data_IF_984615015210
#
_entry.id   IF_984615015210
#
_cell.length_a   1.000
_cell.length_b   1.000
_cell.length_c   1.000
_cell.angle_alpha   90.00
_cell.angle_beta   90.00
_cell.angle_gamma   90.00
#
_symmetry.space_group_name_H-M   'P 1'
#
loop_
_entity.id
_entity.type
_entity.pdbx_description
1 polymer ?
#
# COMPACT_ATOMS: atom_id res chain seq x y z
N UNK A 1 1.20 5.93 9.96
CA UNK A 1 0.34 6.36 9.29
C UNK A 1 0.30 7.74 9.31
N UNK A 2 0.54 8.50 7.85
CA UNK A 2 0.93 9.95 8.47
C UNK A 2 -0.70 10.84 7.97
N UNK A 3 -1.89 9.89 8.66
CA UNK A 3 -2.94 10.25 8.91
C UNK A 3 -3.07 11.78 10.22
N UNK A 4 -2.30 12.14 10.34
CA UNK A 4 -1.92 13.48 11.18
C UNK A 4 -1.99 14.45 10.20
N UNK A 5 -1.31 14.47 9.39
CA UNK A 5 -0.70 15.68 8.42
C UNK A 5 -2.90 16.33 7.92
N UNK A 6 -3.29 15.06 7.25
CA UNK A 6 -4.51 15.30 6.76
C UNK A 6 -5.65 15.69 8.01
N UNK A 7 -5.60 15.16 9.08
CA UNK A 7 -6.07 15.45 10.46
C UNK A 7 -5.79 16.99 10.53
N UNK A 8 -4.62 17.28 10.84
CA UNK A 8 -4.55 19.02 11.02
C UNK A 8 -4.65 20.04 9.97
N UNK A 9 -4.83 19.37 8.59
CA UNK A 9 -5.40 20.49 7.71
C UNK A 9 -6.62 20.12 7.99
N UNK A 10 -7.55 19.48 8.20
CA UNK A 10 -9.30 19.69 8.24
C UNK A 10 -9.55 19.35 9.71
N UNK A 11 -8.83 20.13 10.58
CA UNK A 11 -8.99 20.46 11.53
C UNK A 11 -9.53 18.97 12.33
N UNK A 12 -8.96 18.16 12.53
CA UNK A 12 -9.48 16.67 13.00
C UNK A 12 -8.52 16.44 14.21
N UNK A 13 -9.52 16.23 15.09
CA UNK A 13 -8.78 15.92 16.67
C UNK A 13 -9.20 15.05 17.19
N UNK A 14 -9.08 13.97 17.51
CA UNK A 14 -8.97 12.77 17.93
C UNK A 14 -9.46 13.08 19.63
N UNK A 15 -10.16 12.33 19.88
CA UNK A 15 -10.75 12.91 21.65
C UNK A 15 -9.89 11.32 22.20
N UNK A 16 -9.56 11.79 23.72
CA UNK A 16 -8.99 10.76 24.41
C UNK A 16 -9.95 10.04 25.01
N UNK A 17 -10.36 8.88 24.49
CA UNK A 17 -10.93 7.94 24.96
C UNK A 17 -10.52 6.66 25.83
N UNK A 18 -11.11 7.53 27.15
CA UNK A 18 -10.75 6.51 28.56
C UNK A 18 -11.18 5.37 29.03
N UNK A 19 -11.13 4.36 28.77
CA UNK A 19 -11.33 2.73 28.13
C UNK A 19 -11.29 2.30 29.95
N UNK A 20 -10.72 2.88 30.71
CA UNK A 20 -10.31 2.47 32.02
C UNK A 20 -10.90 2.20 33.81
N UNK A 21 -11.82 3.71 33.43
CA UNK A 21 -12.22 4.22 34.41
C UNK A 21 -13.70 3.62 34.76
N UNK A 22 -14.13 2.33 35.50
CA UNK A 22 -14.88 1.87 35.84
C UNK A 22 -14.57 2.21 37.45
N UNK A 23 -15.22 2.62 38.44
CA UNK A 23 -15.21 1.96 39.88
C UNK A 23 -15.40 0.74 39.92
N UNK A 24 -14.52 -0.49 40.11
CA UNK A 24 -15.05 -1.05 40.42
C UNK A 24 -14.45 -1.01 42.24
N UNK A 25 -15.02 -1.54 43.27
CA UNK A 25 -14.86 -1.27 44.23
C UNK A 25 -14.98 -2.50 45.13
N UNK A 26 -14.14 -3.90 45.15
CA UNK A 26 -14.15 -5.14 45.35
C UNK A 26 -15.56 -6.52 45.99
N UNK A 27 -15.93 -6.98 46.85
CA UNK A 27 -16.94 -7.71 47.05
C UNK A 27 -17.81 -6.85 47.13
N UNK A 28 -18.05 -5.94 47.20
CA UNK A 28 -18.99 -4.54 47.87
C UNK A 28 -20.23 -4.24 46.58
N UNK A 29 -21.56 -4.62 46.78
CA UNK A 29 -22.54 -3.65 45.71
C UNK A 29 -22.27 -2.27 45.54
N UNK A 30 -22.27 -2.08 44.38
CA UNK A 30 -21.72 -0.33 43.99
C UNK A 30 -23.16 0.51 44.20
N UNK A 31 -22.89 1.54 45.10
CA UNK A 31 -23.92 2.74 45.64
C UNK A 31 -24.68 3.13 44.08
N UNK A 32 -25.63 3.52 44.09
CA UNK A 32 -26.48 3.96 43.04
C UNK A 32 -25.76 5.27 42.60
N UNK A 33 -25.28 5.77 43.15
CA UNK A 33 -24.08 7.07 42.59
C UNK A 33 -23.03 6.59 41.36
N UNK A 34 -22.57 5.64 42.34
CA UNK A 34 -21.58 4.82 41.33
C UNK A 34 -21.91 4.21 40.25
N UNK A 35 -23.33 3.32 40.34
CA UNK A 35 -23.65 3.05 39.29
C UNK A 35 -24.37 3.57 38.00
N UNK A 36 -24.74 5.26 38.76
CA UNK A 36 -24.79 6.23 37.68
C UNK A 36 -23.53 6.67 37.43
N UNK A 37 -22.36 7.19 37.73
CA UNK A 37 -21.10 7.46 37.25
C UNK A 37 -20.52 6.25 36.60
N UNK A 38 -20.68 4.73 36.42
CA UNK A 38 -20.36 4.07 35.86
C UNK A 38 -21.17 4.01 34.24
N UNK A 39 -22.39 4.36 34.63
CA UNK A 39 -23.17 4.48 33.04
C UNK A 39 -22.97 5.46 31.92
N UNK A 40 -22.90 6.86 33.34
CA UNK A 40 -22.42 7.75 32.27
C UNK A 40 -20.83 8.10 31.78
N UNK A 41 -19.98 6.97 32.36
CA UNK A 41 -18.52 6.79 31.82
C UNK A 41 -18.65 6.08 30.54
N UNK A 42 -19.47 5.41 30.96
CA UNK A 42 -19.40 4.10 29.46
C UNK A 42 -20.15 4.26 28.90
N UNK A 43 -21.02 5.64 28.24
CA UNK A 43 -21.74 5.97 27.21
C UNK A 43 -20.70 7.06 26.47
N UNK A 44 -20.01 8.03 27.47
CA UNK A 44 -19.23 9.04 27.16
C UNK A 44 -18.34 8.38 26.17
N UNK A 45 -17.71 7.09 27.08
CA UNK A 45 -16.60 6.27 26.06
C UNK A 45 -17.02 5.76 24.84
N UNK A 46 -18.22 5.48 24.95
CA UNK A 46 -18.58 4.59 23.50
C UNK A 46 -19.38 5.76 22.78
N UNK A 47 -19.59 7.21 22.91
CA UNK A 47 -19.46 7.86 22.03
C UNK A 47 -18.28 8.77 21.59
N UNK A 48 -17.60 8.39 22.49
CA UNK A 48 -15.79 9.10 22.02
C UNK A 48 -15.30 8.25 20.95
N UNK A 49 -15.52 6.77 21.32
CA UNK A 49 -14.82 5.87 20.02
C UNK A 49 -16.02 5.66 19.11
N UNK A 50 -17.40 6.30 19.20
CA UNK A 50 -17.97 6.47 17.59
C UNK A 50 -17.24 7.58 16.98
N UNK A 51 -17.12 8.76 17.59
CA UNK A 51 -16.67 10.07 16.91
C UNK A 51 -15.09 9.95 16.30
N UNK A 52 -14.39 9.66 16.84
CA UNK A 52 -13.07 9.04 16.46
C UNK A 52 -13.27 8.20 15.23
N UNK A 53 -13.76 6.96 15.20
CA UNK A 53 -13.95 6.24 13.90
C UNK A 53 -14.73 7.45 12.79
N UNK A 54 -15.54 7.71 13.04
CA UNK A 54 -16.54 9.12 12.11
C UNK A 54 -15.39 9.94 11.58
N UNK A 55 -14.50 10.44 12.28
CA UNK A 55 -13.47 11.35 12.26
C UNK A 55 -12.00 10.71 11.13
N UNK A 56 -11.57 9.25 11.87
CA UNK A 56 -11.10 8.19 10.92
C UNK A 56 -11.55 8.02 9.40
N UNK A 57 -13.21 8.13 9.54
CA UNK A 57 -13.95 7.47 8.02
C UNK A 57 -13.73 8.87 7.39
N UNK A 58 -13.82 10.06 7.70
CA UNK A 58 -13.97 10.98 7.50
C UNK A 58 -12.40 11.38 6.77
N UNK A 59 -11.37 11.06 7.46
CA UNK A 59 -9.91 11.82 7.05
C UNK A 59 -9.68 10.70 6.02
N UNK A 60 -9.94 9.37 6.17
CA UNK A 60 -9.52 8.44 5.02
C UNK A 60 -10.36 8.81 3.31
N UNK A 61 -11.43 9.50 3.86
CA UNK A 61 -11.95 9.76 2.63
C UNK A 61 -11.57 11.07 1.58
N UNK A 62 -11.33 12.40 2.69
CA UNK A 62 -10.89 13.44 2.04
C UNK A 62 -9.44 13.25 1.30
N UNK A 63 -8.50 12.81 2.04
CA UNK A 63 -7.22 11.90 1.63
C UNK A 63 -7.47 11.07 0.41
N UNK A 64 -8.66 10.40 0.17
CA UNK A 64 -8.74 9.83 -1.45
C UNK A 64 -9.10 10.62 -2.19
N UNK A 65 -10.07 11.69 -1.76
CA UNK A 65 -10.51 12.54 -2.73
C UNK A 65 -9.29 13.45 -2.85
N UNK A 66 -8.65 13.77 -2.35
CA UNK A 66 -7.12 14.42 -3.05
C UNK A 66 -6.26 14.08 -3.85
N UNK A 67 -5.63 12.75 -3.45
CA UNK A 67 -5.29 11.89 -4.14
C UNK A 67 -5.89 11.69 -5.63
N UNK A 68 -7.19 11.35 -6.06
CA UNK A 68 -7.92 10.90 -6.89
C UNK A 68 -8.30 12.59 -7.61
N UNK A 69 -8.01 13.35 -7.03
CA UNK A 69 -7.76 15.24 -7.67
C UNK A 69 -6.40 15.41 -8.51
N UNK A 70 -5.83 14.87 -7.65
CA UNK A 70 -4.15 14.89 -8.23
C UNK A 70 -4.34 13.88 -9.30
N UNK A 71 -4.38 12.73 -9.40
CA UNK A 71 -4.38 11.59 -10.16
C UNK A 71 -4.71 12.13 -11.32
N UNK A 72 -6.41 12.23 -11.27
CA UNK A 72 -6.95 12.51 -12.37
C UNK A 72 -6.10 13.73 -12.92
N UNK A 73 -5.31 14.83 -12.41
CA UNK A 73 -4.56 15.61 -13.00
C UNK A 73 -3.65 15.13 -13.81
N UNK A 74 -2.86 13.79 -12.92
CA UNK A 74 -1.67 13.49 -13.86
C UNK A 74 -1.99 12.71 -14.99
N UNK A 75 -2.70 12.16 -15.01
CA UNK A 75 -3.42 11.16 -16.33
C UNK A 75 -3.67 12.54 -17.76
N UNK A 76 -4.15 13.66 -16.69
CA UNK A 76 -4.94 14.23 -18.16
C UNK A 76 -3.66 15.36 -18.51
N UNK A 77 -2.48 15.49 -17.55
CA UNK A 77 -1.50 16.01 -17.80
C UNK A 77 -0.93 14.97 -18.93
N UNK A 78 -0.30 13.53 -18.53
CA UNK A 78 -0.28 12.22 -19.49
C UNK A 78 -0.75 12.17 -20.86
N UNK A 79 -2.39 12.13 -21.03
CA UNK A 79 -2.91 12.61 -22.32
C UNK A 79 -2.66 14.03 -23.02
N UNK A 80 -2.39 14.93 -22.43
CA UNK A 80 -2.26 15.85 -22.95
C UNK A 80 -0.83 16.37 -23.54
N UNK A 81 0.06 15.44 -23.01
CA UNK A 81 1.46 16.01 -23.59
C UNK A 81 2.32 16.57 -22.79
N UNK A 82 1.93 17.42 -21.40
CA UNK A 82 2.18 18.86 -21.15
C UNK A 82 1.63 18.41 -19.71
N UNK A 83 2.56 19.43 -18.89
CA UNK A 83 2.10 19.20 -17.07
C UNK A 83 1.38 20.15 -16.87
N UNK A 84 0.03 19.69 -16.55
CA UNK A 84 -0.85 21.06 -16.41
C UNK A 84 -1.19 21.04 -15.09
N UNK A 85 -0.71 22.45 -14.88
CA UNK A 85 -0.74 22.97 -13.16
C UNK A 85 -2.27 23.57 -12.89
N UNK A 86 -2.33 22.54 -12.15
CA UNK A 86 -4.05 23.53 -11.58
C UNK A 86 -3.64 23.99 -10.25
N UNK A 87 -4.04 25.15 -10.04
CA UNK A 87 -3.88 25.50 -8.53
C UNK A 87 -4.21 24.61 -7.47
N UNK A 88 -3.58 24.44 -6.87
CA UNK A 88 -3.66 23.20 -5.35
C UNK A 88 -4.42 24.48 -4.71
N UNK A 89 -5.91 24.15 -4.70
CA UNK A 89 -6.85 24.62 -3.07
C UNK A 89 -6.18 24.99 -2.50
N UNK A 90 -6.08 26.17 -1.99
CA UNK A 90 -5.61 26.41 -0.30
C UNK A 90 -6.42 25.88 0.74
N UNK A 91 -6.22 25.04 1.14
CA UNK A 91 -7.05 24.37 2.38
C UNK A 91 -6.98 25.48 3.62
N UNK A 92 -8.13 25.78 3.50
CA UNK A 92 -7.93 26.62 5.02
C UNK A 92 -8.47 26.06 5.96
N UNK A 93 -7.33 26.80 6.71
CA UNK A 93 -7.45 25.86 8.03
C UNK A 93 -8.42 26.18 9.04
N UNK A 94 -9.63 25.02 9.19
CA UNK A 94 -10.73 25.28 10.48
C UNK A 94 -10.37 25.42 11.41
N UNK A 95 -11.14 26.58 12.22
CA UNK A 95 -10.78 26.72 13.48
C UNK A 95 -11.89 25.74 13.94
N UNK A 96 -10.71 25.07 15.12
CA UNK A 96 -11.59 24.01 16.05
C UNK A 96 -12.87 24.84 17.15
N UNK A 97 -13.90 24.50 16.52
CA UNK A 97 -15.32 25.16 17.24
C UNK A 97 -15.25 24.71 18.37
N UNK A 98 -14.75 25.48 19.55
CA UNK A 98 -14.77 25.46 21.20
C UNK A 98 -16.50 25.42 21.50
N UNK A 99 -16.73 24.61 22.60
CA UNK A 99 -18.27 24.53 23.12
C UNK A 99 -19.18 23.73 22.65
N UNK A 100 -19.13 23.09 21.66
CA UNK A 100 -19.84 22.32 21.03
C UNK A 100 -19.79 21.00 22.30
N UNK A 101 -21.17 20.67 21.94
CA UNK A 101 -21.26 18.96 22.64
C UNK A 101 -20.88 17.92 22.10
N UNK A 102 -21.06 16.69 22.20
CA UNK A 102 -20.05 15.52 21.45
C UNK A 102 -20.90 14.92 20.49
N UNK A 103 -22.65 15.44 20.96
CA UNK A 103 -23.46 15.12 19.29
C UNK A 103 -23.48 15.82 18.37
N UNK A 104 -23.52 17.21 19.35
CA UNK A 104 -23.67 18.45 17.94
C UNK A 104 -22.20 18.49 17.54
N UNK A 105 -20.91 17.72 18.03
CA UNK A 105 -19.12 17.61 17.13
C UNK A 105 -19.48 16.66 15.66
N UNK A 106 -20.45 15.38 16.37
CA UNK A 106 -20.61 14.10 15.97
C UNK A 106 -21.41 14.32 14.78
N UNK A 107 -22.51 15.45 14.38
CA UNK A 107 -23.78 15.55 13.39
C UNK A 107 -22.87 16.15 12.66
N UNK A 108 -22.18 17.30 12.63
CA UNK A 108 -21.18 18.48 12.07
C UNK A 108 -20.41 17.38 10.98
N UNK A 109 -19.71 16.59 12.12
CA UNK A 109 -18.80 15.41 11.16
C UNK A 109 -19.21 14.40 10.53
N UNK A 110 -20.67 14.11 10.45
CA UNK A 110 -21.71 13.37 9.52
C UNK A 110 -22.41 14.28 8.22
N UNK A 111 -22.63 15.16 8.38
CA UNK A 111 -22.71 16.08 7.73
C UNK A 111 -21.67 16.26 6.60
N UNK A 112 -19.84 16.43 7.28
CA UNK A 112 -18.76 16.70 5.81
C UNK A 112 -18.57 15.31 5.62
N UNK A 113 -19.00 14.73 6.42
CA UNK A 113 -18.81 12.91 5.72
C UNK A 113 -19.72 12.87 4.14
N UNK A 114 -21.07 13.00 4.72
CA UNK A 114 -21.48 13.00 3.56
C UNK A 114 -21.43 13.97 2.08
N UNK A 115 -21.19 15.42 2.83
CA UNK A 115 -20.43 16.17 1.62
C UNK A 115 -19.14 15.16 0.85
N UNK A 116 -18.04 15.26 1.55
CA UNK A 116 -16.99 14.00 1.43
C UNK A 116 -17.20 12.84 0.49
N UNK A 117 -18.73 12.54 0.59
CA UNK A 117 -18.96 11.36 -0.10
C UNK A 117 -19.43 11.85 -1.72
N UNK A 118 -20.33 12.66 -1.82
CA UNK A 118 -20.68 13.29 -2.87
C UNK A 118 -19.70 12.99 -3.65
N UNK A 119 -19.93 12.73 -5.11
CA UNK A 119 -19.49 12.53 -6.33
C UNK A 119 -17.93 11.80 -6.03
N UNK A 120 -17.64 11.03 -4.91
CA UNK A 120 -16.46 10.46 -4.84
C UNK A 120 -16.55 9.55 -5.96
N UNK A 121 -16.98 8.50 -5.69
CA UNK A 121 -17.34 7.28 -6.62
C UNK A 121 -16.73 7.38 -8.02
N UNK A 122 -17.80 8.70 -8.37
CA UNK A 122 -17.81 9.03 -9.50
C UNK A 122 -16.53 9.60 -10.24
N UNK A 123 -15.78 10.05 -9.51
CA UNK A 123 -14.51 10.69 -9.61
C UNK A 123 -13.61 9.47 -9.85
N UNK A 124 -13.41 8.36 -8.80
CA UNK A 124 -12.70 7.55 -8.81
C UNK A 124 -13.05 6.68 -10.40
N UNK A 125 -14.31 6.24 -10.93
CA UNK A 125 -14.39 5.55 -12.00
C UNK A 125 -14.28 6.51 -13.04
N UNK A 126 -14.03 7.89 -13.01
CA UNK A 126 -13.62 8.80 -14.32
C UNK A 126 -12.13 8.26 -14.14
N UNK A 127 -11.21 8.34 -13.22
CA UNK A 127 -9.92 8.00 -12.96
C UNK A 127 -9.75 6.59 -14.00
N UNK A 128 -10.59 6.04 -13.24
CA UNK A 128 -9.95 4.07 -13.41
C UNK A 128 -10.51 3.85 -15.13
N UNK A 129 -11.33 4.87 -15.56
CA UNK A 129 -11.96 4.99 -17.03
C UNK A 129 -10.77 5.61 -18.25
N UNK A 130 -10.43 6.32 -17.62
CA UNK A 130 -8.67 7.12 -17.84
C UNK A 130 -7.77 6.31 -18.03
N UNK A 131 -7.54 5.63 -16.74
CA UNK A 131 -6.40 4.74 -16.72
C UNK A 131 -6.38 3.84 -17.45
N UNK A 132 -7.63 2.92 -17.78
CA UNK A 132 -7.88 2.03 -18.93
C UNK A 132 -7.89 2.60 -19.99
N UNK A 133 -8.06 4.00 -20.35
CA UNK A 133 -8.00 4.76 -21.59
C UNK A 133 -6.02 4.55 -22.04
N UNK A 134 -5.46 5.41 -21.00
CA UNK A 134 -4.21 5.76 -21.44
C UNK A 134 -3.49 4.79 -21.68
N UNK A 135 -3.70 3.40 -20.65
CA UNK A 135 -3.03 2.19 -20.67
C UNK A 135 -3.37 1.58 -22.42
N UNK A 136 -4.52 1.16 -22.89
CA UNK A 136 -5.14 1.09 -24.01
C UNK A 136 -4.11 1.68 -25.30
N UNK A 137 -3.63 3.05 -24.84
CA UNK A 137 -2.82 4.01 -26.20
C UNK A 137 -1.60 4.13 -25.97
N UNK A 138 -0.53 2.81 -24.94
CA UNK A 138 0.22 2.99 -25.00
C UNK A 138 1.08 1.61 -25.79
N UNK A 139 0.01 0.91 -26.47
CA UNK A 139 0.29 -0.11 -27.50
C UNK A 139 0.82 0.43 -28.93
N UNK A 140 0.80 2.06 -28.79
CA UNK A 140 0.74 2.66 -30.02
C UNK A 140 2.48 3.31 -30.31
N UNK A 141 2.89 3.10 -28.94
CA UNK A 141 4.39 3.31 -28.23
C UNK A 141 4.81 3.08 -27.71
N UNK A 142 6.08 2.06 -27.99
CA UNK A 142 7.08 1.14 -27.05
C UNK A 142 7.44 2.11 -26.02
N UNK A 143 7.44 1.97 -24.74
CA UNK A 143 7.96 2.47 -23.67
C UNK A 143 9.08 2.09 -23.70
N UNK A 144 10.52 2.07 -23.33
CA UNK A 144 11.77 1.90 -22.55
C UNK A 144 11.12 1.04 -21.66
N UNK A 145 12.04 0.19 -21.41
CA UNK A 145 11.83 -0.74 -20.02
C UNK A 145 12.96 0.03 -19.41
N UNK A 146 12.98 0.58 -18.14
CA UNK A 146 13.97 1.04 -17.16
C UNK A 146 15.81 0.21 -17.24
N UNK A 147 15.28 -0.86 -17.26
CA UNK A 147 16.88 -2.30 -17.70
C UNK A 147 16.60 -3.13 -18.15
N UNK A 148 17.36 -3.85 -18.49
CA UNK A 148 17.19 -4.53 -20.20
C UNK A 148 16.93 -6.36 -19.60
N UNK A 149 16.81 -6.48 -18.35
CA UNK A 149 16.61 -7.62 -17.72
C UNK A 149 15.16 -7.35 -16.92
N UNK A 150 14.40 -6.08 -16.92
CA UNK A 150 12.97 -6.13 -16.56
C UNK A 150 11.92 -7.27 -16.36
N UNK A 151 11.40 -7.84 -15.43
CA UNK A 151 10.18 -8.68 -15.65
C UNK A 151 9.51 -8.39 -16.58
N UNK A 152 8.13 -8.87 -16.49
CA UNK A 152 6.96 -9.01 -17.10
C UNK A 152 5.81 -8.90 -15.67
N UNK A 153 6.21 -9.71 -15.03
CA UNK A 153 5.49 -9.02 -13.65
C UNK A 153 5.91 -9.15 -12.38
N UNK A 154 5.95 -8.22 -11.61
CA UNK A 154 6.11 -7.82 -10.10
C UNK A 154 4.63 -8.89 -8.81
N UNK A 155 5.72 -8.80 -7.94
CA UNK A 155 4.71 -9.31 -6.95
C UNK A 155 4.99 -8.99 -5.70
N UNK A 156 3.93 -8.22 -4.65
CA UNK A 156 4.03 -7.35 -4.11
C UNK A 156 2.84 -8.66 -2.82
N UNK A 157 3.36 -9.22 -1.39
CA UNK A 157 2.94 -9.19 -0.87
C UNK A 157 2.83 -8.16 0.05
N UNK A 158 1.18 -7.97 0.49
CA UNK A 158 0.97 -7.10 1.37
C UNK A 158 -0.70 -7.65 2.28
N UNK A 159 -0.41 -6.97 3.81
CA UNK A 159 -1.52 -7.20 4.74
C UNK A 159 -2.50 -6.20 5.29
N UNK A 160 -3.74 -6.35 5.11
CA UNK A 160 -4.59 -5.43 5.22
C UNK A 160 -4.56 -4.64 6.53
N UNK A 161 -4.08 -3.38 6.68
CA UNK A 161 -3.67 -3.26 7.71
C UNK A 161 -1.97 -2.32 7.63
N UNK A 162 -1.17 -3.01 6.57
CA UNK A 162 -0.07 -2.52 6.72
C UNK A 162 0.28 -1.05 6.17
N UNK A 163 1.54 -0.52 6.41
CA UNK A 163 1.94 0.77 6.40
C UNK A 163 1.62 1.05 5.09
N UNK A 164 1.44 0.62 3.93
CA UNK A 164 1.09 1.42 2.68
C UNK A 164 -0.59 0.99 2.53
N UNK A 165 -0.66 2.08 2.15
CA UNK A 165 -2.68 1.85 2.17
C UNK A 165 -2.48 0.95 0.43
N UNK A 166 -3.61 0.01 0.35
CA UNK A 166 -3.73 -0.62 -0.51
C UNK A 166 -5.58 -0.37 -0.67
N UNK A 167 -6.22 -0.10 -2.05
CA UNK A 167 -7.50 -0.28 -2.19
C UNK A 167 -7.60 -0.82 -3.40
N UNK A 168 -8.90 -1.58 -3.64
CA UNK A 168 -9.20 -2.23 -4.60
C UNK A 168 -9.05 -1.68 -5.99
N UNK A 169 -10.04 -0.18 -5.86
CA UNK A 169 -10.14 0.60 -6.68
C UNK A 169 -9.01 1.83 -7.02
N UNK A 170 -8.33 1.99 -6.17
CA UNK A 170 -7.11 3.23 -6.40
C UNK A 170 -5.52 2.13 -7.04
N UNK A 171 -5.25 1.07 -6.05
CA UNK A 171 -4.24 0.12 -6.24
C UNK A 171 -3.58 0.62 -4.73
N UNK A 172 -2.23 0.47 -4.77
CA UNK A 172 -1.23 0.47 -4.09
C UNK A 172 -0.53 2.01 -3.75
N UNK A 173 -1.10 2.84 -2.66
CA UNK A 173 -0.13 4.16 -2.64
C UNK A 173 0.91 3.95 -1.24
N UNK A 174 1.78 5.06 -1.72
CA UNK A 174 2.96 4.78 -0.88
C UNK A 174 2.52 5.18 0.29
N UNK A 175 3.66 5.21 1.79
CA UNK A 175 3.36 5.33 2.72
C UNK A 175 3.04 6.54 3.63
N UNK A 176 3.74 7.24 2.57
CA UNK A 176 3.91 8.42 3.17
C UNK A 176 2.68 9.85 2.43
N UNK A 177 1.39 8.91 2.86
CA UNK A 177 0.32 9.71 2.33
C UNK A 177 0.18 10.66 3.12
N UNK A 178 -0.77 12.15 2.86
CA UNK A 178 -1.75 12.30 1.91
C UNK A 178 -0.87 13.36 1.02
N UNK A 179 0.13 13.55 1.03
CA UNK A 179 1.35 14.43 -0.17
C UNK A 179 2.19 13.42 -0.99
N UNK A 180 1.46 12.62 -1.54
CA UNK A 180 2.07 11.59 -2.42
C UNK A 180 1.68 11.37 -3.63
N UNK A 181 1.04 12.40 -4.54
CA UNK A 181 0.70 12.14 -5.64
C UNK A 181 1.13 11.68 -6.74
N UNK A 182 1.03 11.23 -8.17
CA UNK A 182 2.09 10.75 -8.84
C UNK A 182 2.35 11.33 -9.39
N UNK A 183 4.16 11.39 -9.78
CA UNK A 183 4.99 12.50 -9.92
C UNK A 183 5.02 12.01 -11.27
N UNK A 184 4.54 13.45 -12.08
CA UNK A 184 5.15 13.63 -13.46
C UNK A 184 6.16 13.67 -13.91
N UNK A 185 6.90 13.08 -14.77
CA UNK A 185 8.28 12.57 -14.94
C UNK A 185 8.33 12.00 -16.31
N UNK A 186 8.93 12.75 -17.30
CA UNK A 186 9.61 11.89 -18.35
C UNK A 186 10.93 10.81 -18.19
N UNK A 187 10.81 9.39 -18.47
CA UNK A 187 12.15 8.73 -18.65
C UNK A 187 11.78 7.73 -17.19
N UNK A 188 13.10 7.60 -16.29
CA UNK A 188 12.88 6.51 -15.17
C UNK A 188 12.87 6.71 -14.06
N UNK A 189 12.54 6.14 -13.12
CA UNK A 189 12.81 6.40 -11.40
C UNK A 189 14.24 7.04 -11.17
N UNK A 190 15.53 6.33 -11.43
CA UNK A 190 16.53 6.33 -11.66
C UNK A 190 16.84 8.03 -12.18
N UNK A 191 16.43 8.46 -13.28
CA UNK A 191 16.57 9.48 -13.71
C UNK A 191 16.25 10.67 -13.35
N UNK A 192 14.91 10.54 -12.69
CA UNK A 192 13.92 11.30 -12.07
C UNK A 192 14.36 12.57 -10.48
N UNK A 193 16.06 11.80 -10.02
CA UNK A 193 16.64 12.65 -9.16
C UNK A 193 14.92 12.79 -7.50
N UNK A 194 13.99 11.81 -8.04
CA UNK A 194 13.54 11.82 -6.68
C UNK A 194 13.32 10.88 -5.69
N UNK A 195 15.09 10.09 -5.39
CA UNK A 195 15.36 8.78 -4.73
C UNK A 195 16.58 9.46 -4.49
N UNK A 196 16.89 9.90 -3.28
CA UNK A 196 18.09 10.14 -2.46
C UNK A 196 18.78 8.96 -1.67
N UNK A 197 19.25 9.11 -1.33
CA UNK A 197 20.38 8.06 -0.18
C UNK A 197 19.47 8.07 1.19
N UNK A 198 18.76 8.82 1.75
CA UNK A 198 18.40 8.69 2.69
C UNK A 198 16.87 7.74 2.59
N UNK A 199 16.21 8.29 2.02
CA UNK A 199 15.00 7.40 1.13
C UNK A 199 15.10 6.32 0.72
N UNK A 200 16.00 5.94 0.14
CA UNK A 200 16.80 4.71 0.21
C UNK A 200 17.31 3.38 0.90
N UNK A 201 18.10 4.06 2.10
CA UNK A 201 17.72 3.72 3.24
C UNK A 201 16.72 3.74 4.10
N UNK A 202 15.89 4.15 4.38
CA UNK A 202 14.50 4.36 5.11
C UNK A 202 13.65 3.53 4.00
N UNK A 203 13.48 3.23 2.88
CA UNK A 203 12.74 2.30 2.33
C UNK A 203 13.33 0.89 2.45
N UNK A 204 14.82 0.55 3.16
CA UNK A 204 15.99 -0.98 2.65
C UNK A 204 15.41 -0.98 4.60
N UNK A 205 15.73 0.14 5.08
CA UNK A 205 16.31 -0.60 6.01
C UNK A 205 15.67 0.01 7.75
N UNK A 206 14.91 1.07 7.58
CA UNK A 206 14.32 2.14 8.21
C UNK A 206 12.67 1.27 8.63
N UNK A 207 12.09 2.13 9.36
CA UNK A 207 10.91 2.51 9.90
C UNK A 207 9.38 3.41 9.65
N UNK A 208 10.31 4.58 8.76
CA UNK A 208 9.68 5.37 8.75
C UNK A 208 8.87 5.49 7.22
N UNK A 209 7.85 6.16 7.16
CA UNK A 209 6.92 6.51 6.08
C UNK A 209 7.94 6.48 4.67
N UNK A 210 7.30 6.44 3.46
CA UNK A 210 8.36 6.40 2.24
C UNK A 210 7.62 6.34 1.00
N UNK A 211 8.03 7.09 0.19
CA UNK A 211 7.43 7.37 -0.90
C UNK A 211 7.92 6.24 -2.03
N UNK A 212 8.35 5.09 -1.36
CA UNK A 212 8.65 3.61 -2.37
C UNK A 212 7.46 2.81 -2.20
N UNK A 213 7.01 2.02 -2.86
CA UNK A 213 6.71 0.97 -3.25
C UNK A 213 7.41 -0.36 -3.15
N UNK A 214 7.62 -0.86 -2.20
CA UNK A 214 8.17 -2.58 -2.30
C UNK A 214 7.31 -3.35 -3.17
N UNK A 215 8.24 -3.73 -4.56
CA UNK A 215 8.00 -5.01 -5.62
C UNK A 215 8.66 -6.01 -5.37
N UNK A 216 8.65 -7.34 -5.94
CA UNK A 216 9.87 -8.47 -6.30
C UNK A 216 9.36 -9.33 -7.20
N UNK A 217 10.48 -9.39 -8.26
CA UNK A 217 10.23 -9.99 -9.41
C UNK A 217 10.25 -11.47 -8.75
N UNK A 218 10.85 -12.10 -7.80
CA UNK A 218 10.97 -13.74 -7.55
C UNK A 218 9.58 -13.81 -6.61
N UNK A 219 8.84 -15.00 -7.04
CA UNK A 219 7.81 -15.19 -6.24
C UNK A 219 8.02 -16.11 -5.30
N UNK A 220 9.10 -16.68 -4.97
CA UNK A 220 10.09 -17.62 -3.86
C UNK A 220 10.91 -16.27 -3.33
N UNK A 221 11.09 -15.38 -3.24
CA UNK A 221 11.36 -13.70 -2.08
C UNK A 221 9.84 -13.53 -1.61
N UNK A 222 8.78 -13.51 -2.48
CA UNK A 222 7.50 -13.10 -1.63
C UNK A 222 7.06 -14.15 -0.75
N UNK A 223 7.09 -15.08 -0.91
CA UNK A 223 6.83 -16.52 -0.12
C UNK A 223 7.49 -16.68 0.76
N UNK A 224 8.71 -15.92 1.34
CA UNK A 224 10.12 -16.11 2.25
C UNK A 224 9.74 -14.66 2.82
N UNK A 225 8.97 -13.50 2.60
CA UNK A 225 8.41 -12.69 3.17
C UNK A 225 7.39 -12.69 3.93
N UNK A 226 6.28 -13.30 3.08
CA UNK A 226 4.97 -13.71 4.42
C UNK A 226 5.11 -14.72 5.28
N UNK A 227 6.00 -15.65 5.07
CA UNK A 227 6.57 -16.92 6.38
C UNK A 227 6.97 -16.07 7.37
N UNK A 228 7.90 -14.70 7.18
CA UNK A 228 7.95 -13.92 8.04
C UNK A 228 7.60 -13.27 9.11
N UNK A 229 6.07 -13.32 8.88
CA UNK A 229 4.89 -12.59 9.36
C UNK A 229 4.17 -12.78 10.73
N UNK A 230 5.16 -13.77 11.09
CA UNK A 230 5.11 -14.48 13.04
C UNK A 230 3.15 -14.25 13.62
N UNK A 231 2.27 -14.02 12.71
CA UNK A 231 0.95 -13.76 12.96
C UNK A 231 0.12 -15.16 12.52
N UNK A 232 -1.33 -15.56 13.36
CA UNK A 232 -1.98 -16.57 13.29
C UNK A 232 -2.92 -16.50 11.98
N UNK A 233 -2.93 -15.30 11.87
CA UNK A 233 -4.22 -14.69 10.49
C UNK A 233 -4.04 -15.10 9.35
N UNK A 234 -3.86 -16.63 8.61
CA UNK A 234 -3.99 -16.73 7.66
C UNK A 234 -5.34 -16.79 6.82
N UNK A 235 -6.20 -15.70 7.77
CA UNK A 235 -7.33 -15.26 6.81
C UNK A 235 -7.17 -13.75 5.66
N UNK A 236 -6.15 -14.16 4.84
CA UNK A 236 -6.65 -13.07 3.66
C UNK A 236 -5.05 -12.66 3.25
N UNK A 237 -4.19 -12.82 3.06
CA UNK A 237 -3.10 -12.67 2.78
C UNK A 237 -2.98 -12.31 0.37
N UNK A 238 -3.26 -11.75 0.78
CA UNK A 238 -3.15 -10.96 -0.62
C UNK A 238 -1.80 -10.63 -1.14
N UNK A 239 -0.96 -11.80 -2.17
CA UNK A 239 -0.23 -11.46 -3.03
C UNK A 239 -0.75 -10.54 -4.34
N UNK A 240 -0.62 -9.05 -4.36
CA UNK A 240 -0.97 -8.66 -5.75
C UNK A 240 0.06 -9.12 -6.97
N UNK A 241 -0.02 -9.46 -7.98
CA UNK A 241 0.61 -9.93 -9.37
C UNK A 241 0.12 -8.30 -10.10
N UNK A 242 1.14 -7.42 -10.54
CA UNK A 242 1.21 -6.55 -11.39
C UNK A 242 1.87 -6.73 -12.28
N UNK A 243 1.97 -5.93 -13.47
CA UNK A 243 1.99 -5.91 -14.70
C UNK A 243 2.60 -4.88 -15.03
N UNK A 244 3.78 -5.27 -15.87
CA UNK A 244 4.92 -4.25 -15.78
C UNK A 244 4.75 -3.48 -17.38
N UNK A 245 4.22 -4.14 -18.34
CA UNK A 245 3.76 -3.28 -19.67
C UNK A 245 2.40 -2.47 -19.28
N UNK A 246 1.93 -2.62 -18.17
CA UNK A 246 1.16 -1.72 -17.29
C UNK A 246 1.40 -0.43 -16.41
N UNK A 247 2.36 -0.90 -16.02
CA UNK A 247 3.13 -0.05 -15.36
C UNK A 247 3.63 1.44 -16.44
N UNK A 248 4.78 0.48 -17.33
CA UNK A 248 4.85 1.57 -18.15
C UNK A 248 4.34 1.89 -19.08
N UNK A 249 2.79 1.86 -19.51
CA UNK A 249 1.89 2.19 -19.98
C UNK A 249 1.69 3.30 -19.42
N UNK A 250 1.40 3.56 -18.17
CA UNK A 250 0.76 4.70 -17.10
C UNK A 250 2.02 5.34 -16.60
N UNK A 251 3.41 4.98 -17.06
CA UNK A 251 4.09 5.56 -16.91
C UNK A 251 4.69 6.07 -15.13
N UNK A 252 4.37 4.58 -14.91
CA UNK A 252 4.57 4.53 -13.59
C UNK A 252 6.40 4.82 -13.36
N UNK A 253 6.89 5.22 -12.45
CA UNK A 253 8.28 5.44 -12.29
C UNK A 253 9.00 4.03 -11.13
N UNK A 254 9.44 3.41 -11.60
CA UNK A 254 10.58 2.25 -11.10
C UNK A 254 11.55 1.79 -11.73
N UNK A 255 12.47 1.26 -10.20
CA UNK A 255 13.75 0.54 -10.84
C UNK A 255 13.77 -0.20 -9.67
N UNK A 256 15.29 -1.17 -10.18
CA UNK A 256 15.80 -2.36 -8.90
C UNK A 256 16.58 -1.93 -8.29
N UNK A 257 16.35 -1.91 -6.78
CA UNK A 257 17.38 -1.44 -5.95
C UNK A 257 18.71 -1.08 -5.96
N UNK A 258 19.19 -2.46 -5.99
CA UNK A 258 20.73 -2.31 -6.59
C UNK A 258 21.19 -1.39 -7.77
N UNK A 259 20.20 -1.03 -8.56
CA UNK A 259 20.92 -0.11 -9.32
C UNK A 259 20.84 1.00 -8.94
N UNK A 260 19.26 1.60 -8.33
CA UNK A 260 19.46 2.89 -7.43
C UNK A 260 20.48 3.21 -6.82
N UNK A 261 20.88 1.90 -6.14
CA UNK A 261 22.24 1.93 -4.90
C UNK A 261 23.28 1.93 -5.57
N UNK A 262 23.87 1.61 -6.80
CA UNK A 262 24.82 1.73 -7.12
C UNK A 262 25.02 3.10 -7.88
N UNK A 263 24.00 3.94 -8.90
CA UNK A 263 23.73 5.10 -8.85
C UNK A 263 24.29 6.32 -7.75
N UNK A 264 23.95 5.72 -6.11
CA UNK A 264 23.37 6.74 -5.35
C UNK A 264 25.27 6.63 -4.48
N UNK A 265 26.15 5.49 -5.46
CA UNK A 265 26.96 5.27 -4.87
C UNK A 265 27.14 4.86 -3.38
N UNK A 266 25.99 3.92 -3.00
CA UNK A 266 26.03 3.14 -1.84
C UNK A 266 26.60 1.70 -1.71
N UNK A 267 27.05 1.38 -1.18
CA UNK A 267 27.81 -0.35 -0.59
C UNK A 267 26.15 -1.10 -0.57
N UNK A 268 26.49 -2.08 -1.28
CA UNK A 268 25.41 -3.28 -0.93
C UNK A 268 25.85 -3.80 0.07
N UNK A 269 24.79 -4.37 1.09
CA UNK A 269 25.98 -5.78 2.41
C UNK A 269 26.06 -6.79 1.18
N UNK A 270 27.10 -7.49 2.56
CA UNK A 270 27.23 -8.90 2.14
C UNK A 270 28.15 -9.30 2.95
N UNK A 271 28.26 -10.87 2.99
CA UNK A 271 28.98 -11.67 4.27
C UNK A 271 29.99 -10.75 4.52
N UNK A 272 30.92 -10.49 3.62
CA UNK A 272 32.35 -9.98 3.41
C UNK A 272 32.40 -8.82 4.03
N UNK A 273 30.99 -8.01 4.10
CA UNK A 273 30.67 -6.75 3.59
C UNK A 273 29.71 -6.31 4.59
N UNK A 274 29.89 -6.17 5.81
CA UNK A 274 29.00 -5.87 6.79
C UNK A 274 27.95 -4.59 6.68
N UNK A 275 28.61 -3.87 6.03
CA UNK A 275 28.69 -2.53 5.78
C UNK A 275 28.08 -2.21 5.06
N UNK A 276 26.62 -2.09 4.23
CA UNK A 276 26.01 -1.56 3.26
C UNK A 276 24.70 -1.90 3.50
N UNK A 277 23.60 -1.21 2.29
CA UNK A 277 21.97 -1.13 2.06
C UNK A 277 22.06 -2.99 2.30
N UNK A 278 21.39 -3.59 3.73
CA UNK A 278 21.16 -4.75 4.11
C UNK A 278 20.27 -5.47 2.89
N UNK A 279 19.12 -4.93 2.67
CA UNK A 279 17.60 -5.36 1.92
C UNK A 279 17.67 -5.05 0.07
N UNK A 280 18.58 -4.36 -0.23
CA UNK A 280 18.76 -4.07 -1.69
C UNK A 280 19.42 -5.33 -2.36
N UNK A 281 18.73 -5.73 -3.21
CA UNK A 281 19.31 -7.28 -3.93
C UNK A 281 18.67 -7.22 -5.34
N UNK A 282 18.74 -8.30 -6.41
CA UNK A 282 18.44 -8.29 -7.85
C UNK A 282 16.89 -8.29 -7.60
N UNK A 283 16.03 -8.69 -7.03
CA UNK A 283 15.40 -9.27 -7.09
C UNK A 283 14.40 -8.29 -6.51
N UNK A 284 14.68 -7.06 -6.19
CA UNK A 284 13.76 -6.38 -5.21
C UNK A 284 13.36 -5.48 -6.02
N UNK A 285 12.67 -4.69 -6.09
CA UNK A 285 12.38 -3.24 -7.05
C UNK A 285 11.50 -2.59 -6.27
N UNK A 286 11.31 -0.92 -6.42
CA UNK A 286 10.70 -0.12 -5.71
C UNK A 286 9.79 0.53 -7.30
N UNK A 287 8.44 0.58 -7.31
CA UNK A 287 7.67 1.73 -7.61
C UNK A 287 7.83 3.55 -6.72
N UNK A 288 7.25 4.26 -7.20
CA UNK A 288 7.11 5.56 -6.91
C UNK A 288 6.04 6.23 -6.72
N UNK A 289 5.68 6.06 -5.82
CA UNK A 289 4.29 6.50 -5.17
C UNK A 289 2.69 5.95 -5.18
N UNK A 290 2.41 5.45 -6.74
CA UNK A 290 1.51 5.21 -6.66
C UNK A 290 1.52 3.55 -8.09
N UNK A 291 0.93 2.90 -7.31
CA UNK A 291 0.84 1.70 -8.32
C UNK A 291 -0.74 1.16 -8.63
N UNK A 292 -1.54 2.09 -9.99
CA UNK A 292 -2.71 2.20 -10.41
C UNK A 292 -3.60 0.59 -9.74
N UNK A 293 -4.91 0.43 -9.89
CA UNK A 293 -5.28 -0.65 -9.28
C UNK A 293 -5.58 -1.56 -11.02
N UNK A 294 -5.33 -0.43 -12.33
CA UNK A 294 -5.22 -1.55 -13.70
C UNK A 294 -4.24 -1.98 -13.87
N UNK A 295 -2.90 -1.62 -13.19
CA UNK A 295 -2.18 -2.33 -13.26
C UNK A 295 -1.83 -3.65 -12.98
N UNK A 296 -2.69 -3.55 -12.17
CA UNK A 296 -2.59 -5.25 -11.11
C UNK A 296 -3.66 -6.18 -11.97
N UNK A 297 -3.11 -7.36 -12.34
CA UNK A 297 -3.63 -8.49 -13.25
C UNK A 297 -4.71 -9.59 -12.17
N UNK A 298 -4.18 -9.78 -10.64
CA UNK A 298 -4.73 -9.91 -9.91
C UNK A 298 -4.36 -10.06 -8.59
N UNK A 299 -5.16 -11.04 -7.61
CA UNK A 299 -4.58 -11.38 -6.51
C UNK A 299 -4.45 -12.96 -6.34
N UNK A 300 -3.43 -13.36 -5.72
CA UNK A 300 -3.65 -14.05 -5.55
C UNK A 300 -3.12 -15.13 -4.15
N UNK A 301 -3.14 -15.84 -3.43
CA UNK A 301 -2.42 -16.60 -2.43
C UNK A 301 -1.89 -17.15 -2.14
N UNK A 302 -0.70 -17.30 -1.17
CA UNK A 302 0.29 -17.51 -0.70
C UNK A 302 0.43 -19.18 -1.18
N UNK A 303 -0.72 -19.90 -0.95
CA UNK A 303 -0.98 -21.12 -1.37
C UNK A 303 -0.89 -21.29 -2.84
N UNK A 304 -1.79 -20.51 -3.52
CA UNK A 304 -1.46 -20.88 -4.84
C UNK A 304 -0.25 -20.31 -5.53
N UNK A 305 0.15 -19.24 -5.24
CA UNK A 305 1.68 -18.84 -5.45
C UNK A 305 2.96 -20.08 -4.96
N UNK A 306 2.52 -20.81 -4.26
CA UNK A 306 3.52 -21.68 -2.99
C UNK A 306 3.11 -23.08 -4.35
N UNK A 307 2.04 -23.06 -4.92
CA UNK A 307 1.88 -24.63 -5.91
C UNK A 307 2.33 -24.07 -7.65
N UNK A 308 2.01 -23.00 -7.36
CA UNK A 308 2.97 -22.71 -9.08
C UNK A 308 3.84 -22.78 -8.73
N UNK A 309 5.33 -22.37 -7.87
CA UNK A 309 6.47 -22.36 -7.72
C UNK A 309 6.69 -23.84 -7.48
N UNK A 310 5.97 -24.81 -7.04
CA UNK A 310 6.05 -26.00 -6.78
C UNK A 310 6.17 -27.00 -8.29
N UNK A 311 5.46 -26.96 -8.79
CA UNK A 311 5.22 -27.08 -10.10
C UNK A 311 6.05 -26.93 -11.44
N UNK A 312 6.92 -25.71 -10.66
CA UNK A 312 7.75 -25.27 -11.92
C UNK A 312 9.35 -25.10 -11.27
N UNK A 313 9.67 -26.26 -9.88
CA UNK A 313 10.75 -26.16 -8.95
C UNK A 313 11.48 -24.88 -8.63
N UNK A 314 10.49 -23.80 -8.38
CA UNK A 314 10.98 -22.40 -8.10
C UNK A 314 10.90 -22.46 -6.78
N UNK A 315 12.26 -22.31 -6.15
CA UNK A 315 12.54 -22.06 -4.45
C UNK A 315 12.71 -23.63 -3.71
N UNK A 316 13.74 -24.21 -3.10
CA UNK A 316 13.65 -24.99 -2.35
C UNK A 316 13.19 -25.28 -1.30
N UNK A 317 11.77 -25.95 -0.85
CA UNK A 317 10.31 -25.95 -0.02
C UNK A 317 10.86 -27.19 0.90
N UNK A 318 11.49 -27.00 2.15
CA UNK A 318 10.70 -28.13 3.13
C UNK A 318 9.53 -28.44 2.97
N UNK A 319 9.48 -29.82 2.30
CA UNK A 319 7.89 -30.36 2.09
C UNK A 319 7.24 -31.01 3.97
N UNK A 320 6.74 -30.36 4.24
CA UNK A 320 5.93 -30.28 5.64
C UNK A 320 5.64 -32.09 6.05
N UNK A 321 5.44 -32.63 4.61
CA UNK A 321 5.31 -33.85 4.77
C UNK A 321 5.88 -35.00 3.87
N UNK A 322 6.78 -35.62 4.57
CA UNK A 322 8.15 -36.90 3.42
C UNK A 322 9.59 -36.89 3.84
N UNK A 323 9.83 -37.26 5.21
CA UNK A 323 10.90 -37.62 6.10
C UNK A 323 11.04 -39.37 4.79
N UNK A 324 11.80 -39.04 3.83
CA UNK A 324 12.57 -40.23 3.36
C UNK A 324 12.73 -40.31 1.62
N UNK A 325 13.60 -39.49 1.05
CA UNK A 325 14.65 -40.03 0.13
C UNK A 325 15.41 -38.88 -0.53
N UNK A 326 16.04 -38.65 -0.33
CA UNK A 326 17.75 -38.00 -0.56
C UNK A 326 17.86 -38.53 -1.98
N UNK A 327 17.35 -38.20 -3.28
CA UNK A 327 18.57 -37.96 -4.33
C UNK A 327 17.87 -36.73 -5.42
N UNK A 328 19.37 -36.60 -6.34
CA UNK A 328 18.98 -35.46 -6.98
C UNK A 328 19.25 -34.40 -6.40
N UNK A 329 20.62 -33.62 -6.85
CA UNK A 329 21.22 -32.13 -5.81
C UNK A 329 21.15 -31.50 -7.31
N UNK A 330 19.83 -30.53 -7.49
CA UNK A 330 19.54 -29.91 -8.18
C UNK A 330 19.89 -28.55 -8.03
N UNK A 331 20.50 -27.36 -7.97
CA UNK A 331 20.08 -25.86 -8.31
C UNK A 331 19.12 -25.64 -8.02
N UNK A 332 19.04 -24.60 -6.67
CA UNK A 332 17.70 -23.88 -7.03
C UNK A 332 17.95 -22.74 -7.36
N UNK A 333 16.78 -22.81 -8.33
CA UNK A 333 16.77 -21.54 -8.94
C UNK A 333 15.66 -20.32 -8.78
N UNK A 334 16.57 -19.41 -7.50
CA UNK A 334 16.13 -18.19 -6.73
C UNK A 334 15.73 -17.42 -7.63
N UNK A 335 16.42 -17.30 -9.10
CA UNK A 335 15.88 -16.17 -10.25
C UNK A 335 14.97 -16.58 -10.90
N UNK A 336 14.49 -18.10 -10.48
CA UNK A 336 13.38 -18.29 -11.67
C UNK A 336 11.74 -17.51 -11.56
N UNK A 337 11.40 -16.99 -12.32
CA UNK A 337 9.71 -16.03 -12.43
C UNK A 337 8.62 -17.31 -13.45
N UNK A 338 7.50 -16.81 -12.91
CA UNK A 338 6.59 -17.59 -13.57
C UNK A 338 6.08 -16.69 -14.63
N UNK A 339 5.08 -16.71 -15.48
CA UNK A 339 4.76 -16.21 -16.32
C UNK A 339 3.09 -16.06 -16.14
N UNK A 340 2.19 -15.40 -16.43
CA UNK A 340 0.88 -15.20 -16.39
C UNK A 340 -0.28 -16.01 -16.25
N UNK A 341 0.24 -16.95 -17.31
CA UNK A 341 -0.46 -18.30 -17.49
C UNK A 341 -0.40 -19.19 -16.35
N UNK A 342 0.98 -19.25 -15.91
CA UNK A 342 1.58 -20.32 -14.92
C UNK A 342 0.31 -19.81 -13.89
N UNK A 343 0.56 -18.61 -13.17
CA UNK A 343 -0.23 -18.40 -11.99
C UNK A 343 -1.38 -18.59 -12.30
N UNK A 344 -2.33 -18.08 -13.19
CA UNK A 344 -4.12 -18.28 -13.45
C UNK A 344 -4.25 -19.68 -13.63
N UNK A 345 -3.65 -20.61 -14.34
CA UNK A 345 -3.70 -21.71 -14.33
C UNK A 345 -4.05 -22.21 -12.98
N UNK A 346 -2.92 -22.10 -12.15
CA UNK A 346 -2.40 -22.62 -11.00
C UNK A 346 -3.81 -21.96 -10.07
N UNK A 347 -4.68 -20.89 -10.21
CA UNK A 347 -6.15 -20.57 -9.72
C UNK A 347 -7.33 -21.64 -10.02
N UNK A 348 -7.19 -22.32 -11.41
CA UNK A 348 -8.52 -23.01 -11.45
C UNK A 348 -8.24 -24.16 -11.33
N UNK A 349 -6.96 -25.10 -11.35
CA UNK A 349 -6.56 -26.37 -10.71
C UNK A 349 -7.49 -26.49 -9.71
N UNK A 350 -7.41 -25.65 -8.49
CA UNK A 350 -7.35 -26.02 -7.20
C UNK A 350 -9.62 -25.69 -7.02
N UNK A 351 -9.95 -25.16 -7.69
CA UNK A 351 -11.89 -25.11 -7.74
C UNK A 351 -12.32 -26.77 -8.47
N UNK A 352 -11.53 -27.67 -8.59
CA UNK A 352 -12.00 -28.46 -9.15
C UNK A 352 -11.71 -29.96 -8.38
N UNK A 353 -11.76 -30.03 -6.37
CA UNK A 353 -11.73 -30.48 -5.65
C UNK A 353 -12.63 -30.11 -4.68
#
# INVERSE_FOLDING_TARGET
MPVYEVRELHGLQDLPVVTRYYIRVGENPLTEEQKEHNRISHQTAKLSVEFNRIQLKLCCLLDDKLFVAESLQYVASKMAGTKIQTASPKIERMETRQGLTLSEKTDILNVRLRDASLGHQTDIETLRMLNRYLISQAHSKPMEYPESDTPELFYRAFKCGSHGRHSVELGFRSSNQPLTPPAYHDGTLLNSLLVNKDSLTNQCEGNMPSDLIALSDSPSRVLNIIRAWDYSDRGGDMIAVVNVSKLLAMQVLFNRTTTLAEKLGMKLWSGHRPTGLQYANPNYWFAYRWIPAECIECYVSEIFLRKACQSHGIGRWPSYHFQHQLTAVGESNHDARLSLDEIVASKFQSLSM
#
